data_IF_132815021517
#
_entry.id   IF_132815021517
#
_cell.length_a   1.000
_cell.length_b   1.000
_cell.length_c   1.000
_cell.angle_alpha   90.00
_cell.angle_beta   90.00
_cell.angle_gamma   90.00
#
_symmetry.space_group_name_H-M   'P 1'
#
loop_
_entity.id
_entity.type
_entity.pdbx_description
1 polymer ?
#
# COMPACT_ATOMS: atom_id res chain seq x y z
N UNK A 1 19.66 -8.74 -17.55
CA UNK A 1 20.41 -8.81 -16.44
C UNK A 1 20.23 -10.62 -16.32
N UNK A 2 21.09 -11.08 -16.31
CA UNK A 2 20.58 -12.83 -16.37
C UNK A 2 20.35 -13.18 -15.14
N UNK A 3 19.08 -13.55 -15.49
CA UNK A 3 18.10 -13.79 -14.18
C UNK A 3 18.71 -15.56 -13.80
N UNK A 4 18.74 -16.09 -12.32
CA UNK A 4 18.94 -17.30 -12.40
C UNK A 4 18.10 -18.32 -12.49
N UNK A 5 18.57 -19.35 -12.72
CA UNK A 5 17.88 -20.97 -13.15
C UNK A 5 16.86 -21.33 -11.64
N UNK A 6 16.93 -20.99 -10.54
CA UNK A 6 15.93 -21.20 -9.93
C UNK A 6 14.67 -20.11 -10.07
N UNK A 7 15.31 -19.09 -10.21
CA UNK A 7 14.28 -17.90 -10.49
C UNK A 7 13.26 -18.32 -11.30
N UNK A 8 13.73 -19.12 -12.50
CA UNK A 8 13.21 -19.21 -13.88
C UNK A 8 12.53 -20.15 -14.22
N UNK A 9 12.89 -21.34 -13.03
CA UNK A 9 12.44 -22.50 -12.34
C UNK A 9 10.80 -22.05 -11.63
N UNK A 10 10.82 -21.21 -10.98
CA UNK A 10 9.98 -21.03 -9.70
C UNK A 10 8.77 -19.93 -10.55
N UNK A 11 9.14 -19.38 -11.16
CA UNK A 11 8.21 -17.82 -12.08
C UNK A 11 7.40 -18.99 -13.03
N UNK A 12 8.31 -20.32 -13.93
CA UNK A 12 6.85 -20.96 -14.72
C UNK A 12 5.57 -21.55 -14.06
N UNK A 13 6.06 -21.67 -12.84
CA UNK A 13 5.33 -22.53 -11.70
C UNK A 13 4.20 -21.66 -11.17
N UNK A 14 4.65 -20.63 -10.75
CA UNK A 14 3.69 -19.36 -10.18
C UNK A 14 2.63 -18.67 -11.33
N UNK A 15 3.21 -18.61 -12.49
CA UNK A 15 2.30 -18.12 -13.47
C UNK A 15 1.39 -19.04 -13.81
N UNK A 16 1.30 -20.12 -13.29
CA UNK A 16 0.21 -21.45 -13.81
C UNK A 16 -0.51 -21.31 -12.83
N UNK A 17 -0.56 -20.82 -11.29
CA UNK A 17 -0.93 -21.26 -10.06
C UNK A 17 -2.09 -19.58 -9.85
N UNK A 18 -1.31 -18.45 -10.35
CA UNK A 18 -1.99 -17.12 -10.16
C UNK A 18 -2.05 -16.38 -11.53
N UNK A 19 -3.03 -15.89 -11.71
CA UNK A 19 -2.71 -14.94 -12.35
C UNK A 19 -3.20 -13.51 -12.33
N UNK A 20 -2.40 -13.23 -11.40
CA UNK A 20 -1.91 -11.45 -10.82
C UNK A 20 -1.22 -11.73 -10.08
N UNK A 21 0.12 -10.61 -10.13
CA UNK A 21 1.58 -10.24 -9.27
C UNK A 21 1.03 -10.03 -7.78
N UNK A 22 -0.22 -9.15 -7.48
CA UNK A 22 -0.40 -9.00 -5.92
C UNK A 22 -1.14 -10.37 -5.23
N UNK A 23 -0.45 -11.07 -4.29
CA UNK A 23 -1.00 -12.50 -4.00
C UNK A 23 -1.30 -12.31 -2.64
N UNK A 24 -1.69 -12.93 -2.23
CA UNK A 24 -2.61 -13.03 -0.35
C UNK A 24 -2.40 -11.34 0.43
N UNK A 25 -3.20 -10.75 -0.13
CA UNK A 25 -3.16 -9.09 0.38
C UNK A 25 -2.44 -7.86 -0.24
N UNK A 26 -1.35 -7.94 0.10
CA UNK A 26 -0.08 -6.56 -0.44
C UNK A 26 1.13 -7.47 -0.74
N UNK A 27 1.09 -8.65 -0.83
CA UNK A 27 2.76 -9.66 -1.62
C UNK A 27 2.87 -9.44 -3.27
N UNK A 28 3.45 -8.35 -3.50
CA UNK A 28 3.66 -8.04 -4.95
C UNK A 28 5.15 -9.47 -5.23
N UNK A 29 4.96 -10.23 -6.11
CA UNK A 29 5.62 -11.02 -6.68
C UNK A 29 6.13 -10.84 -8.42
N UNK A 30 7.63 -10.09 -8.68
CA UNK A 30 8.05 -9.64 -9.80
C UNK A 30 7.96 -11.00 -10.85
N UNK A 31 7.03 -10.63 -11.93
CA UNK A 31 6.65 -11.95 -12.84
C UNK A 31 7.93 -12.36 -13.97
N UNK A 32 8.31 -10.98 -13.99
CA UNK A 32 9.10 -11.12 -15.68
C UNK A 32 10.49 -10.14 -15.13
N UNK A 33 11.28 -10.38 -16.45
CA UNK A 33 12.77 -9.69 -16.09
C UNK A 33 12.47 -8.23 -15.86
N UNK A 34 11.28 -7.45 -16.61
CA UNK A 34 11.29 -6.38 -16.80
C UNK A 34 11.06 -5.35 -15.03
N UNK A 35 10.11 -6.02 -14.08
CA UNK A 35 9.35 -5.69 -13.51
C UNK A 35 10.74 -5.93 -12.57
N UNK A 36 12.03 -6.80 -12.67
CA UNK A 36 12.91 -7.18 -11.66
C UNK A 36 13.93 -5.94 -11.94
N UNK A 37 14.14 -5.54 -12.98
CA UNK A 37 15.31 -4.67 -14.32
C UNK A 37 14.69 -3.66 -13.36
N UNK A 38 13.34 -2.76 -13.33
CA UNK A 38 13.25 -1.98 -13.32
C UNK A 38 13.11 -1.45 -11.61
N UNK A 39 12.72 -2.63 -10.53
CA UNK A 39 13.44 -2.28 -9.41
C UNK A 39 14.74 -2.86 -8.75
N UNK A 40 15.67 -3.41 -9.26
CA UNK A 40 16.97 -3.43 -9.76
C UNK A 40 17.39 -1.88 -9.88
N UNK A 41 16.57 -1.09 -10.55
CA UNK A 41 17.23 -0.02 -10.85
C UNK A 41 16.99 1.36 -10.19
N UNK A 42 15.74 0.87 -10.21
CA UNK A 42 15.05 2.05 -9.14
C UNK A 42 15.44 2.36 -7.61
N UNK A 43 15.92 0.87 -6.57
CA UNK A 43 16.47 1.02 -5.60
C UNK A 43 18.18 0.88 -5.73
N UNK A 44 18.56 0.87 -7.07
CA UNK A 44 20.16 0.64 -7.20
C UNK A 44 20.80 0.00 -6.58
N UNK A 45 20.14 -1.38 -6.75
CA UNK A 45 20.81 -2.68 -6.88
C UNK A 45 22.01 -2.83 -6.91
N UNK A 46 22.65 -2.35 -8.45
CA UNK A 46 24.09 -2.50 -8.67
C UNK A 46 24.71 -2.28 -8.12
N UNK A 47 24.54 -1.23 -6.81
CA UNK A 47 25.65 -0.47 -6.02
C UNK A 47 25.56 -1.29 -4.66
N UNK A 48 24.79 -1.50 -4.34
CA UNK A 48 24.46 -1.67 -2.94
C UNK A 48 24.47 -3.30 -2.57
N UNK A 49 23.69 -4.16 -3.54
CA UNK A 49 23.58 -5.40 -3.68
C UNK A 49 23.63 -6.05 -5.19
N UNK A 50 24.74 -6.00 -5.67
CA UNK A 50 25.01 -6.38 -7.21
C UNK A 50 24.74 -7.73 -7.25
N UNK A 51 24.79 -8.64 -6.78
CA UNK A 51 24.98 -9.94 -6.22
C UNK A 51 23.65 -10.34 -5.96
N UNK A 52 22.72 -10.07 -5.52
CA UNK A 52 21.08 -10.28 -5.48
C UNK A 52 20.12 -9.12 -6.48
N UNK A 53 19.10 -10.09 -6.25
CA UNK A 53 18.21 -9.60 -7.17
C UNK A 53 17.06 -9.29 -6.46
N UNK A 54 15.88 -8.55 -6.60
CA UNK A 54 15.03 -8.85 -5.59
C UNK A 54 13.76 -9.23 -6.82
N UNK A 55 12.99 -10.10 -5.84
CA UNK A 55 11.73 -11.25 -6.35
C UNK A 55 10.36 -10.62 -5.65
N UNK A 56 10.41 -10.58 -4.74
CA UNK A 56 8.63 -9.55 -4.72
C UNK A 56 9.23 -8.34 -3.12
N UNK A 57 7.83 -7.82 -2.95
CA UNK A 57 7.79 -6.98 -1.87
C UNK A 57 6.75 -6.69 -1.57
N UNK A 58 6.47 -6.33 -0.32
CA UNK A 58 5.36 -6.51 0.50
C UNK A 58 4.35 -5.19 0.49
N UNK A 59 5.03 -4.10 -0.57
CA UNK A 59 4.55 -3.08 -1.00
C UNK A 59 5.00 -1.45 0.66
N UNK A 60 5.15 -2.44 2.03
CA UNK A 60 5.45 -1.36 2.65
C UNK A 60 6.95 -1.26 2.94
N UNK A 61 8.11 -0.98 2.04
CA UNK A 61 9.01 -0.86 1.74
C UNK A 61 10.11 -2.34 2.57
N UNK A 62 9.13 -3.46 2.70
CA UNK A 62 10.66 -4.45 2.43
C UNK A 62 10.33 -5.28 1.13
N UNK A 63 11.43 -5.77 0.95
CA UNK A 63 11.65 -6.70 -0.31
C UNK A 63 12.36 -7.79 0.31
N UNK A 64 12.00 -8.53 -0.77
CA UNK A 64 12.21 -10.09 -1.00
C UNK A 64 13.71 -10.36 -1.84
N UNK A 65 14.81 -10.83 -1.84
CA UNK A 65 15.92 -10.72 -2.91
C UNK A 65 16.12 -12.30 -3.08
N UNK A 66 16.84 -12.71 -3.63
CA UNK A 66 17.54 -13.76 -4.24
C UNK A 66 18.92 -13.83 -4.21
N UNK A 67 19.78 -15.05 -4.52
CA UNK A 67 20.96 -15.01 -5.03
C UNK A 67 21.00 -14.78 -6.59
N UNK A 68 21.91 -14.37 -7.33
CA UNK A 68 22.42 -14.51 -8.38
C UNK A 68 23.07 -16.03 -8.41
N UNK A 69 23.90 -16.23 -8.25
CA UNK A 69 24.29 -17.78 -7.87
C UNK A 69 23.28 -18.73 -7.69
N UNK A 70 23.65 -19.48 -8.60
CA UNK A 70 22.07 -20.75 -8.83
C UNK A 70 22.67 -21.77 -7.62
N UNK A 71 24.04 -22.00 -6.88
CA UNK A 71 24.30 -22.87 -5.68
C UNK A 71 23.65 -22.00 -4.48
N UNK A 72 23.12 -20.79 -3.96
CA UNK A 72 22.59 -20.43 -3.27
C UNK A 72 20.64 -19.59 -3.69
N UNK A 73 20.35 -20.83 -3.21
CA UNK A 73 18.56 -20.89 -3.35
C UNK A 73 18.06 -20.37 -2.59
N UNK A 74 18.35 -19.51 -1.47
CA UNK A 74 17.64 -19.11 -0.09
C UNK A 74 17.00 -17.83 -0.68
N UNK A 75 15.83 -17.56 0.16
CA UNK A 75 15.37 -16.13 -0.09
C UNK A 75 15.47 -15.33 1.27
N UNK A 76 15.87 -14.07 0.60
CA UNK A 76 16.25 -13.28 1.92
C UNK A 76 15.51 -12.10 1.68
N UNK A 77 15.09 -11.89 3.33
CA UNK A 77 14.29 -10.38 3.31
C UNK A 77 15.26 -8.94 3.73
N UNK A 78 14.92 -8.24 3.23
CA UNK A 78 15.74 -7.03 3.48
C UNK A 78 14.91 -5.87 3.73
N UNK A 79 15.29 -4.41 3.89
CA UNK A 79 14.57 -3.38 3.07
C UNK A 79 15.19 -2.18 2.06
N UNK A 80 14.26 -1.84 1.29
CA UNK A 80 14.92 -0.80 0.32
C UNK A 80 15.75 0.36 1.26
N UNK A 81 15.21 0.53 2.49
CA UNK A 81 16.03 1.56 3.44
C UNK A 81 17.55 1.25 3.50
N UNK A 82 17.72 -0.02 3.27
CA UNK A 82 18.77 -0.80 4.02
C UNK A 82 19.71 -1.63 3.46
N UNK A 83 19.66 -1.50 2.03
CA UNK A 83 20.06 -2.86 1.21
C UNK A 83 22.01 -3.22 1.80
N UNK A 84 22.00 -3.90 2.66
CA UNK A 84 23.33 -4.05 3.31
C UNK A 84 23.41 -5.71 3.74
N UNK A 85 23.97 -6.30 2.72
CA UNK A 85 24.17 -7.87 2.98
C UNK A 85 23.81 -8.56 4.79
N UNK A 86 24.39 -7.41 5.24
CA UNK A 86 24.64 -7.81 6.70
C UNK A 86 23.72 -7.84 7.28
N UNK A 87 22.63 -7.03 7.20
CA UNK A 87 21.15 -7.20 7.66
C UNK A 87 19.96 -8.13 6.95
N UNK A 88 20.85 -9.23 6.02
CA UNK A 88 19.39 -10.26 5.60
C UNK A 88 19.06 -11.19 6.77
N UNK A 89 17.65 -11.19 6.73
CA UNK A 89 16.92 -12.59 7.24
C UNK A 89 16.62 -13.59 6.81
N UNK A 90 17.25 -14.84 6.48
CA UNK A 90 16.10 -15.95 5.27
C UNK A 90 15.18 -15.88 5.65
N UNK A 91 14.13 -15.77 4.85
CA UNK A 91 12.45 -16.02 4.90
C UNK A 91 12.62 -17.48 4.40
N UNK A 92 13.39 -18.17 3.57
CA UNK A 92 13.02 -19.64 3.00
C UNK A 92 14.20 -20.42 2.70
N UNK A 93 14.26 -21.41 2.23
CA UNK A 93 15.42 -22.01 1.89
C UNK A 93 15.06 -22.46 0.44
N UNK A 94 14.17 -21.94 0.02
CA UNK A 94 13.69 -21.66 -1.57
C UNK A 94 12.71 -21.11 -1.90
N UNK A 95 12.81 -20.57 -3.47
CA UNK A 95 11.61 -19.79 -3.59
C UNK A 95 10.08 -20.62 -3.84
N UNK A 96 10.38 -21.90 -3.92
CA UNK A 96 8.49 -22.65 -3.98
C UNK A 96 8.50 -23.32 -2.90
N UNK A 97 9.34 -23.52 -1.70
CA UNK A 97 9.06 -23.56 -0.63
C UNK A 97 8.12 -22.26 0.01
N UNK A 98 9.04 -21.23 -0.16
CA UNK A 98 8.40 -19.87 0.30
C UNK A 98 6.74 -19.72 -0.21
N UNK A 99 6.52 -19.99 -1.80
CA UNK A 99 5.31 -20.53 -2.38
C UNK A 99 4.35 -21.11 -1.84
N UNK A 100 4.91 -21.94 -1.15
CA UNK A 100 4.27 -23.32 -0.60
C UNK A 100 3.65 -22.30 0.83
N UNK A 101 4.19 -21.43 1.27
CA UNK A 101 3.98 -21.38 2.73
C UNK A 101 2.89 -19.94 2.36
N UNK A 102 2.33 -19.14 0.99
CA UNK A 102 2.01 -18.02 0.97
C UNK A 102 3.00 -16.88 0.93
N UNK A 103 4.14 -16.93 0.77
CA UNK A 103 4.81 -15.76 0.73
C UNK A 103 5.31 -15.44 1.93
N UNK A 104 5.36 -16.06 2.88
CA UNK A 104 5.32 -15.04 4.50
C UNK A 104 6.89 -13.92 4.39
N UNK A 105 6.37 -13.06 4.71
CA UNK A 105 7.52 -11.59 4.69
C UNK A 105 7.98 -11.78 6.58
N UNK A 106 7.73 -12.45 7.46
CA UNK A 106 7.70 -12.83 8.62
C UNK A 106 8.12 -14.00 8.53
N UNK A 107 9.02 -14.37 9.04
CA UNK A 107 10.15 -15.79 9.66
C UNK A 107 9.08 -16.61 10.38
N UNK A 108 8.28 -17.49 10.11
CA UNK A 108 7.33 -18.31 11.15
C UNK A 108 8.40 -19.61 11.82
N UNK A 109 9.51 -19.46 11.51
CA UNK A 109 10.90 -20.37 11.89
C UNK A 109 11.03 -19.30 13.68
N UNK A 110 10.05 -19.05 14.36
CA UNK A 110 10.21 -19.15 15.65
C UNK A 110 11.11 -19.45 16.60
N UNK A 111 11.96 -19.20 16.41
CA UNK A 111 13.27 -19.37 17.48
C UNK A 111 14.44 -18.32 17.36
N UNK A 112 14.34 -17.54 16.23
CA UNK A 112 15.49 -16.25 16.49
C UNK A 112 15.60 -14.95 16.22
N UNK A 113 14.36 -14.56 16.31
CA UNK A 113 13.80 -13.15 16.57
C UNK A 113 12.21 -12.81 17.04
N UNK A 114 11.22 -13.93 17.95
CA UNK A 114 10.20 -13.42 18.44
C UNK A 114 10.62 -12.42 18.91
N UNK A 115 9.92 -11.12 19.05
CA UNK A 115 10.05 -9.58 19.61
C UNK A 115 9.22 -10.28 21.16
N UNK A 116 10.99 -9.63 22.23
CA UNK A 116 10.40 -10.51 23.16
C UNK A 116 8.85 -9.99 23.82
N UNK A 117 8.03 -10.47 24.63
CA UNK A 117 6.82 -10.05 25.10
C UNK A 117 7.02 -8.25 25.11
N UNK A 118 8.04 -7.65 25.95
CA UNK A 118 8.20 -6.67 25.92
C UNK A 118 8.84 -5.94 24.73
N UNK A 119 9.32 -6.22 24.15
CA UNK A 119 9.49 -5.29 22.85
C UNK A 119 8.14 -4.95 21.88
N UNK A 120 7.36 -6.51 21.78
CA UNK A 120 5.94 -6.67 21.38
C UNK A 120 4.93 -5.49 22.21
N UNK A 121 5.00 -5.27 23.28
CA UNK A 121 4.03 -4.31 24.41
C UNK A 121 4.85 -3.09 24.13
N UNK A 122 6.17 -2.99 23.82
CA UNK A 122 6.61 -1.42 23.42
C UNK A 122 5.72 -0.99 21.89
N UNK A 123 6.06 -1.96 21.12
CA UNK A 123 5.50 -1.60 19.58
C UNK A 123 3.94 -1.09 20.09
N UNK A 124 2.94 -2.04 20.70
CA UNK A 124 1.79 -2.23 20.77
C UNK A 124 1.20 -0.51 21.62
N UNK A 125 2.17 0.00 21.97
CA UNK A 125 2.56 0.92 22.87
C UNK A 125 2.79 2.12 22.17
N UNK A 126 3.80 2.33 21.08
CA UNK A 126 4.14 3.46 20.30
C UNK A 126 2.52 3.59 19.19
N UNK A 127 2.07 1.97 18.90
CA UNK A 127 1.49 2.28 17.73
C UNK A 127 -0.03 3.09 18.53
N UNK A 128 -0.52 2.72 19.31
CA UNK A 128 -1.48 3.20 20.56
C UNK A 128 -1.32 4.93 20.59
N UNK A 129 -0.06 5.07 20.94
CA UNK A 129 0.07 6.59 21.05
C UNK A 129 -0.18 7.48 19.73
N UNK A 130 0.47 6.42 18.75
CA UNK A 130 0.40 6.99 17.37
C UNK A 130 -1.14 7.20 16.37
N UNK A 131 -1.95 6.44 16.74
CA UNK A 131 -3.12 6.03 17.04
C UNK A 131 -4.03 7.72 17.98
N UNK A 132 -3.28 7.55 18.98
CA UNK A 132 -4.11 8.40 19.83
C UNK A 132 -3.60 10.14 19.40
N UNK A 133 -2.91 10.52 18.54
CA UNK A 133 -2.04 11.66 18.35
C UNK A 133 -2.53 12.21 16.73
N UNK A 134 -2.98 10.92 16.11
CA UNK A 134 -3.45 11.13 14.77
C UNK A 134 -5.37 11.06 14.88
N UNK A 135 -6.03 10.43 16.09
CA UNK A 135 -6.86 10.92 16.28
C UNK A 135 -7.58 12.20 16.52
N UNK A 136 -6.62 12.91 16.51
CA UNK A 136 -6.63 14.83 16.97
C UNK A 136 -6.44 15.41 15.62
N UNK A 137 -6.61 14.73 14.73
CA UNK A 137 -6.65 15.23 13.67
C UNK A 137 -7.65 14.59 12.51
N UNK A 138 -8.71 15.06 12.30
CA UNK A 138 -9.83 14.50 11.26
C UNK A 138 -9.52 14.70 9.97
N UNK A 139 -8.66 15.41 9.59
CA UNK A 139 -8.51 15.20 7.80
C UNK A 139 -7.94 13.87 7.21
N UNK A 140 -6.92 13.55 8.38
CA UNK A 140 -6.18 12.19 8.18
C UNK A 140 -6.57 10.92 8.19
N UNK A 141 -7.90 10.81 9.47
CA UNK A 141 -8.70 10.09 8.93
C UNK A 141 -9.41 9.90 7.72
N UNK A 142 -9.57 11.04 7.62
CA UNK A 142 -10.93 11.04 6.16
C UNK A 142 -9.94 11.00 5.29
N UNK A 143 -9.42 10.79 4.72
CA UNK A 143 -7.98 10.93 3.69
C UNK A 143 -7.93 8.99 3.97
N UNK A 144 -7.48 8.34 4.41
CA UNK A 144 -7.31 7.17 4.50
C UNK A 144 -8.52 6.31 4.58
N UNK A 145 -9.85 7.19 4.65
CA UNK A 145 -11.35 6.67 4.36
C UNK A 145 -11.69 6.49 2.98
N UNK A 146 -10.65 7.31 2.36
CA UNK A 146 -11.48 7.59 0.78
C UNK A 146 -9.94 7.18 0.00
N UNK A 147 -9.86 6.41 -0.37
CA UNK A 147 -8.69 5.96 -1.08
C UNK A 147 -9.50 5.76 -2.90
N UNK A 148 -8.44 5.98 -3.45
CA UNK A 148 -8.31 5.93 -4.65
C UNK A 148 -7.56 5.29 -5.46
N UNK A 149 -8.02 3.94 -5.92
CA UNK A 149 -6.84 2.89 -6.81
C UNK A 149 -6.51 3.83 -8.40
N UNK A 150 -5.49 4.38 -8.58
CA UNK A 150 -5.11 4.79 -9.76
C UNK A 150 -4.24 4.25 -10.28
N UNK A 151 -3.99 3.92 -11.73
CA UNK A 151 -3.14 2.66 -12.36
C UNK A 151 -2.26 3.91 -12.46
N UNK A 152 -1.46 4.01 -11.76
CA UNK A 152 -0.45 5.14 -12.17
C UNK A 152 0.60 4.95 -11.36
N UNK A 153 2.08 4.26 -12.03
CA UNK A 153 3.04 3.87 -10.79
C UNK A 153 3.88 4.73 -9.84
N UNK A 154 3.54 6.29 -10.34
CA UNK A 154 3.84 7.12 -9.79
C UNK A 154 3.29 7.89 -8.33
N UNK A 155 1.54 7.79 -8.30
CA UNK A 155 0.76 7.70 -7.34
C UNK A 155 0.50 6.65 -6.23
N UNK A 156 0.09 7.28 -5.45
CA UNK A 156 -0.50 6.02 -4.15
C UNK A 156 -1.24 5.22 -4.72
N UNK A 157 -0.49 4.29 -4.00
CA UNK A 157 -1.21 2.41 -4.36
C UNK A 157 -1.38 2.45 -3.08
N UNK A 158 -0.62 2.38 -2.10
CA UNK A 158 -0.72 1.58 -0.44
C UNK A 158 -0.96 2.54 0.31
N UNK A 159 -2.18 2.18 1.11
CA UNK A 159 -2.43 2.70 2.15
C UNK A 159 -1.98 1.97 3.05
N UNK A 160 -1.91 2.58 4.53
CA UNK A 160 -1.99 2.00 6.13
C UNK A 160 -3.25 1.81 6.42
N UNK A 161 -3.00 -0.05 6.83
CA UNK A 161 -4.26 -0.08 7.88
C UNK A 161 -4.05 0.73 9.14
N UNK A 162 -5.53 1.17 9.60
CA UNK A 162 -5.04 2.90 10.87
C UNK A 162 -4.50 2.01 11.94
N UNK A 163 -5.25 0.87 12.23
CA UNK A 163 -5.23 0.14 13.15
C UNK A 163 -3.69 -0.10 13.41
N UNK A 164 -2.85 -0.09 12.31
CA UNK A 164 -1.35 -1.04 12.38
C UNK A 164 -0.77 -0.22 11.76
N UNK A 165 -0.56 1.40 11.56
CA UNK A 165 -0.19 2.62 11.41
C UNK A 165 1.64 2.24 11.62
N UNK A 166 1.70 1.91 12.63
CA UNK A 166 3.53 2.00 12.98
C UNK A 166 3.89 1.05 12.29
N UNK A 167 3.46 0.01 11.61
CA UNK A 167 3.81 -1.33 10.96
C UNK A 167 3.87 -0.91 9.74
N UNK A 168 3.66 0.15 9.26
CA UNK A 168 3.07 1.09 7.67
C UNK A 168 4.73 1.90 7.76
N UNK A 169 5.61 1.82 9.04
CA UNK A 169 6.80 3.01 9.25
C UNK A 169 7.69 2.33 8.76
N UNK A 170 7.79 0.93 8.96
CA UNK A 170 8.95 0.14 8.33
C UNK A 170 9.21 0.50 6.98
N UNK A 171 10.76 0.10 7.33
CA UNK A 171 11.85 0.30 5.90
C UNK A 171 11.78 2.51 5.91
N UNK A 172 11.24 3.03 6.09
CA UNK A 172 11.11 4.36 6.23
C UNK A 172 12.01 4.61 8.09
N UNK A 173 11.04 5.10 8.76
CA UNK A 173 11.57 5.51 10.34
C UNK A 173 12.65 4.29 11.15
N UNK A 174 11.91 2.94 10.64
CA UNK A 174 12.83 2.16 11.45
C UNK A 174 12.92 0.61 10.80
N UNK A 175 13.64 0.08 11.03
CA UNK A 175 13.38 -1.29 10.34
C UNK A 175 13.69 -2.43 11.68
N UNK A 176 12.75 -2.89 11.13
CA UNK A 176 12.26 -4.57 12.40
C UNK A 176 13.31 -5.84 12.03
N UNK A 177 13.58 -5.56 10.73
CA UNK A 177 14.44 -6.48 10.39
C UNK A 177 16.33 -6.53 10.97
N UNK A 178 16.79 -5.42 10.68
CA UNK A 178 18.08 -4.48 11.52
C UNK A 178 17.56 -4.47 12.96
N UNK A 179 16.45 -3.83 13.48
CA UNK A 179 16.14 -3.67 14.63
C UNK A 179 16.42 -2.74 15.30
N UNK A 180 16.38 -1.43 13.84
CA UNK A 180 17.16 -0.32 14.16
C UNK A 180 16.27 1.29 13.92
N UNK A 181 16.56 1.73 14.31
CA UNK A 181 16.22 3.55 13.93
C UNK A 181 16.71 3.64 12.62
N UNK A 182 15.90 4.17 11.66
CA UNK A 182 16.52 5.33 10.38
C UNK A 182 16.17 6.76 10.56
N UNK A 183 15.58 6.85 11.94
CA UNK A 183 15.27 8.36 12.07
C UNK A 183 16.69 8.92 12.59
N UNK A 184 17.22 10.42 11.95
CA UNK A 184 17.87 11.01 12.16
C UNK A 184 17.62 12.54 12.00
N UNK A 185 19.02 13.35 12.38
CA UNK A 185 19.42 14.66 12.68
C UNK A 185 19.88 14.86 11.04
N UNK A 186 20.59 14.14 10.34
CA UNK A 186 21.24 14.50 9.39
C UNK A 186 20.20 15.07 8.52
N UNK A 187 20.92 15.76 7.05
CA UNK A 187 20.39 16.11 5.95
C UNK A 187 20.60 14.58 5.32
N UNK A 188 19.42 14.52 4.98
CA UNK A 188 18.75 13.04 3.93
C UNK A 188 18.08 12.29 5.06
N UNK A 189 18.52 12.14 6.56
CA UNK A 189 18.02 10.84 7.37
C UNK A 189 16.29 11.25 7.20
N UNK A 190 15.46 10.28 7.82
CA UNK A 190 14.25 10.33 7.38
C UNK A 190 13.93 11.18 9.10
N UNK A 191 12.88 11.59 9.41
CA UNK A 191 12.74 12.60 10.58
C UNK A 191 11.53 12.09 11.37
N UNK A 192 12.40 11.91 12.87
CA UNK A 192 10.86 11.51 13.75
C UNK A 192 9.61 12.59 13.79
N UNK A 193 9.39 13.63 13.35
CA UNK A 193 8.04 14.10 13.00
C UNK A 193 7.24 13.83 11.89
N UNK A 194 8.07 12.49 10.90
CA UNK A 194 7.34 12.37 9.89
C UNK A 194 6.38 11.03 9.77
N UNK A 195 5.80 11.12 9.58
CA UNK A 195 4.56 10.50 8.98
C UNK A 195 4.32 9.90 7.69
N UNK A 196 4.35 8.87 7.66
CA UNK A 196 4.34 7.92 6.09
C UNK A 196 2.49 8.12 6.01
N UNK A 197 2.07 8.50 5.00
CA UNK A 197 0.82 8.42 5.04
C UNK A 197 0.22 7.49 3.68
N UNK A 198 0.56 7.06 2.72
CA UNK A 198 0.87 6.27 1.48
C UNK A 198 2.33 6.01 0.77
N UNK A 199 2.69 4.78 -0.18
CA UNK A 199 3.41 4.54 -0.76
C UNK A 199 2.71 4.55 -2.23
N UNK A 200 3.67 4.45 -3.28
CA UNK A 200 3.42 4.32 -4.61
C UNK A 200 4.26 2.63 -5.24
N UNK A 201 3.86 2.63 -6.26
CA UNK A 201 4.28 1.67 -6.61
C UNK A 201 6.05 0.77 -6.38
N UNK A 202 6.53 1.86 -6.03
CA UNK A 202 8.45 1.73 -6.08
C UNK A 202 8.63 1.57 -4.73
N UNK A 203 7.14 1.85 -3.78
CA UNK A 203 7.71 2.17 -2.38
C UNK A 203 7.61 3.60 -1.80
N UNK A 204 7.66 4.62 -2.56
CA UNK A 204 8.10 5.68 -2.45
C UNK A 204 7.02 6.24 -1.46
N UNK A 205 7.37 7.11 -0.66
CA UNK A 205 6.55 7.61 0.49
C UNK A 205 5.87 8.75 0.13
N UNK A 206 4.91 9.31 -0.06
CA UNK A 206 3.77 10.12 0.96
C UNK A 206 3.82 10.09 2.19
N UNK A 207 4.46 11.76 2.31
CA UNK A 207 4.31 11.71 4.10
C UNK A 207 4.05 13.03 4.50
N UNK A 208 3.29 13.06 5.63
CA UNK A 208 3.55 14.74 6.29
C UNK A 208 4.20 15.05 7.20
N UNK A 209 4.55 16.02 8.00
CA UNK A 209 5.37 16.76 8.90
C UNK A 209 4.36 17.03 10.15
N UNK A 210 4.67 15.90 11.43
CA UNK A 210 3.68 16.83 12.68
C UNK A 210 3.42 18.12 12.85
N UNK A 211 5.07 18.95 12.57
CA UNK A 211 5.64 20.28 12.72
C UNK A 211 4.65 21.39 11.81
N UNK A 212 4.46 20.67 10.97
CA UNK A 212 3.68 21.73 9.98
C UNK A 212 1.88 21.24 10.18
N UNK A 213 1.78 20.76 11.54
CA UNK A 213 -0.07 20.74 11.61
C UNK A 213 -0.69 22.36 12.10
N UNK A 214 0.01 23.59 12.00
CA UNK A 214 -0.78 24.59 11.33
C UNK A 214 -1.03 24.49 9.94
N UNK A 215 -0.25 24.50 9.18
CA UNK A 215 -0.05 24.36 7.89
C UNK A 215 -1.07 23.32 7.26
N UNK A 216 -1.99 22.60 7.89
CA UNK A 216 -3.17 21.73 7.37
C UNK A 216 -2.48 20.53 6.50
N UNK A 217 -1.05 20.12 7.34
CA UNK A 217 0.10 19.55 6.87
C UNK A 217 -0.14 18.60 5.45
N UNK A 218 0.82 19.62 4.67
CA UNK A 218 1.17 19.97 3.34
C UNK A 218 1.92 18.47 3.64
N UNK A 219 1.75 17.56 1.99
CA UNK A 219 2.30 16.54 2.04
C UNK A 219 3.58 16.42 0.68
N UNK A 220 4.21 15.73 1.38
CA UNK A 220 5.87 15.88 0.96
C UNK A 220 5.87 14.50 0.14
N UNK A 221 6.37 13.88 -1.10
CA UNK A 221 6.91 12.99 -1.51
C UNK A 221 8.61 12.58 -0.93
N UNK A 222 9.09 11.53 -1.69
CA UNK A 222 10.10 11.65 -1.60
C UNK A 222 10.79 10.17 -2.35
N UNK A 223 12.29 10.09 -3.78
CA UNK A 223 12.00 9.55 -4.28
C UNK A 223 12.71 8.39 -3.39
N UNK A 224 12.66 7.00 -3.34
CA UNK A 224 13.58 5.90 -2.63
C UNK A 224 15.07 5.87 -3.54
N UNK A 225 15.85 5.31 -2.96
CA UNK A 225 17.48 4.52 -3.37
C UNK A 225 18.75 5.95 -3.89
N UNK A 226 18.36 6.80 -2.98
CA UNK A 226 19.64 7.52 -3.03
C UNK A 226 20.92 7.75 -1.06
N UNK A 227 19.93 6.88 -0.91
CA UNK A 227 20.83 6.92 -0.05
C UNK A 227 20.40 8.01 1.27
N UNK A 228 19.41 8.80 0.79
CA UNK A 228 18.71 10.58 1.75
C UNK A 228 17.29 10.17 1.00
N UNK A 229 16.46 10.82 2.20
CA UNK A 229 15.21 11.70 1.73
C UNK A 229 15.22 12.72 1.43
N UNK A 230 14.73 13.43 0.55
CA UNK A 230 14.91 14.50 -0.32
C UNK A 230 13.52 14.88 -0.38
N UNK A 231 12.49 15.44 0.50
CA UNK A 231 11.12 15.98 0.46
C UNK A 231 10.76 16.94 -0.88
N UNK A 232 9.89 16.50 -1.64
CA UNK A 232 9.37 17.39 -2.64
C UNK A 232 7.79 17.69 -1.78
N UNK A 233 7.58 18.87 -1.94
CA UNK A 233 6.09 19.15 -1.66
C UNK A 233 5.19 18.91 -2.86
N UNK A 234 4.02 17.94 -2.57
CA UNK A 234 3.26 17.62 -3.41
C UNK A 234 2.17 18.09 -3.48
N UNK A 235 1.31 18.95 -2.48
CA UNK A 235 0.32 19.54 -2.03
C UNK A 235 0.21 19.99 -0.69
N UNK A 236 -0.36 21.18 -0.57
CA UNK A 236 -0.40 22.45 0.34
C UNK A 236 -1.17 22.04 1.79
N UNK A 237 -2.24 20.49 1.62
CA UNK A 237 -2.27 20.11 2.57
C UNK A 237 -2.99 18.91 2.11
N UNK A 238 -3.31 18.02 3.12
CA UNK A 238 -3.73 16.15 2.90
C UNK A 238 -5.21 16.58 2.18
N UNK A 239 -5.66 17.50 2.41
CA UNK A 239 -7.34 17.70 1.82
C UNK A 239 -7.47 18.36 0.11
N UNK A 240 -5.70 18.67 0.42
CA UNK A 240 -5.84 19.22 -1.18
C UNK A 240 -5.20 17.88 -2.05
N UNK A 241 -4.55 17.42 -1.28
CA UNK A 241 -3.69 15.61 -2.04
C UNK A 241 -5.09 15.41 -2.29
N UNK A 242 -6.02 14.71 -1.29
CA UNK A 242 -7.18 13.97 -1.61
C UNK A 242 -7.93 14.53 -2.80
N UNK A 243 -8.19 15.42 -2.98
CA UNK A 243 -8.97 16.16 -3.75
C UNK A 243 -8.28 15.83 -5.01
N UNK A 244 -6.86 16.24 -5.28
CA UNK A 244 -6.06 16.22 -6.81
C UNK A 244 -6.07 14.67 -7.26
N UNK A 245 -6.07 13.56 -6.37
CA UNK A 245 -6.17 12.03 -6.88
C UNK A 245 -7.48 11.74 -6.71
N UNK A 246 -8.37 12.38 -6.36
CA UNK A 246 -9.71 11.77 -6.58
C UNK A 246 -10.19 13.02 -7.92
N UNK A 247 -9.99 13.87 -8.51
CA UNK A 247 -9.84 14.43 -9.90
C UNK A 247 -8.98 13.54 -11.18
N UNK A 248 -8.11 13.39 -10.51
CA UNK A 248 -7.32 11.90 -11.81
C UNK A 248 -8.12 11.07 -11.34
N UNK A 249 -8.41 9.98 -10.65
CA UNK A 249 -9.54 9.08 -10.76
C UNK A 249 -10.83 9.67 -11.38
N UNK A 250 -11.41 10.46 -11.09
CA UNK A 250 -12.54 10.82 -12.10
C UNK A 250 -12.16 10.98 -13.73
N UNK A 251 -10.50 11.55 -13.93
CA UNK A 251 -10.44 11.40 -15.21
C UNK A 251 -9.55 10.29 -15.53
N UNK A 252 -9.47 9.45 -14.91
CA UNK A 252 -8.68 8.22 -15.44
C UNK A 252 -8.67 7.35 -16.62
N UNK A 253 -10.03 7.85 -17.90
CA UNK A 253 -10.11 7.06 -18.29
C UNK A 253 -9.73 8.31 -19.75
N UNK A 254 -9.92 9.66 -18.93
CA UNK A 254 -9.83 10.65 -20.50
C UNK A 254 -8.61 11.71 -20.29
N UNK A 255 -7.51 11.18 -21.11
CA UNK A 255 -6.13 11.35 -21.15
C UNK A 255 -6.11 13.32 -21.16
N UNK A 256 -6.63 13.29 -21.76
CA UNK A 256 -7.07 14.99 -22.14
C UNK A 256 -7.16 15.99 -21.13
N UNK A 257 -7.83 15.09 -20.51
CA UNK A 257 -7.98 16.10 -19.28
C UNK A 257 -6.87 15.25 -18.18
N UNK A 258 -6.99 14.51 -18.05
CA UNK A 258 -5.53 14.48 -17.64
C UNK A 258 -4.53 15.19 -17.34
N UNK A 259 -4.30 15.21 -18.77
CA UNK A 259 -2.84 16.29 -19.22
C UNK A 259 -3.51 17.41 -18.99
N UNK A 260 -4.17 18.09 -19.08
CA UNK A 260 -5.07 19.24 -18.71
C UNK A 260 -4.69 19.80 -17.30
N UNK A 261 -5.06 18.88 -16.37
CA UNK A 261 -4.95 18.90 -15.33
C UNK A 261 -3.48 19.08 -14.75
N UNK A 262 -2.64 18.27 -15.04
CA UNK A 262 -1.35 17.60 -14.26
C UNK A 262 -0.32 19.02 -15.16
N UNK A 263 -0.39 19.56 -16.56
CA UNK A 263 -0.19 20.92 -17.10
C UNK A 263 0.74 21.90 -15.96
N UNK A 264 -1.26 22.38 -14.65
CA UNK A 264 -0.71 23.23 -14.18
C UNK A 264 0.20 22.87 -12.91
N UNK A 265 0.53 21.72 -12.79
CA UNK A 265 1.15 21.29 -11.43
C UNK A 265 2.59 21.35 -11.98
N UNK A 266 2.98 20.74 -13.34
CA UNK A 266 4.13 20.69 -13.98
C UNK A 266 4.80 21.90 -14.53
N UNK A 267 4.16 23.07 -14.68
CA UNK A 267 4.40 24.38 -15.13
C UNK A 267 5.06 24.60 -13.63
N UNK A 268 5.32 24.55 -12.21
CA UNK A 268 5.42 24.58 -11.23
C UNK A 268 7.13 23.99 -10.88
N UNK A 269 7.73 23.45 -11.91
CA UNK A 269 8.73 22.58 -11.92
C UNK A 269 8.69 21.84 -10.65
N UNK A 270 7.94 21.12 -10.10
CA UNK A 270 7.70 19.75 -8.98
C UNK A 270 8.23 18.63 -9.94
N UNK A 271 8.79 18.26 -9.53
CA UNK A 271 10.22 16.60 -9.57
C UNK A 271 8.78 15.59 -10.21
N UNK A 272 7.90 16.12 -8.73
CA UNK A 272 7.25 14.19 -8.47
C UNK A 272 5.48 14.51 -9.94
N UNK A 273 5.29 16.22 -9.93
CA UNK A 273 4.08 15.95 -11.02
C UNK A 273 5.08 16.01 -12.37
N UNK A 274 6.03 16.43 -12.76
CA UNK A 274 6.90 15.88 -13.99
C UNK A 274 6.69 14.62 -13.86
N UNK A 275 6.99 13.84 -13.22
CA UNK A 275 7.25 12.05 -13.68
C UNK A 275 5.47 11.69 -14.13
N UNK A 276 4.55 12.33 -13.07
CA UNK A 276 3.46 11.74 -13.24
C UNK A 276 2.79 12.16 -14.46
N UNK A 277 2.85 13.82 -14.73
CA UNK A 277 2.78 14.12 -16.70
C UNK A 277 3.10 13.24 -17.26
N UNK A 278 4.72 12.83 -17.43
CA UNK A 278 5.10 11.86 -18.23
C UNK A 278 4.48 10.62 -18.60
N UNK A 279 4.55 10.00 -16.82
CA UNK A 279 3.67 8.79 -17.70
C UNK A 279 1.80 8.57 -17.75
N UNK A 280 1.28 9.82 -17.45
CA UNK A 280 -0.18 10.42 -18.31
C UNK A 280 0.14 10.59 -20.11
N UNK A 281 1.60 11.17 -20.29
CA UNK A 281 1.72 11.37 -22.00
C UNK A 281 2.45 10.51 -22.74
N UNK A 282 2.78 10.05 -22.12
CA UNK A 282 2.91 7.67 -22.48
C UNK A 282 1.90 7.18 -22.52
N UNK A 283 0.73 7.21 -21.92
CA UNK A 283 -0.32 6.33 -22.01
C UNK A 283 -0.76 6.68 -23.64
N UNK A 284 -1.91 5.01 -24.23
CA UNK A 284 -2.38 5.06 -25.40
C UNK A 284 -3.00 5.88 -25.40
N UNK A 285 -3.66 6.30 -26.16
CA UNK A 285 -4.81 6.99 -26.89
C UNK A 285 -5.93 5.96 -26.80
N UNK A 286 -6.90 6.60 -26.51
CA UNK A 286 -8.41 5.37 -26.15
C UNK A 286 -9.28 6.00 -26.61
N UNK A 287 -10.41 5.21 -27.59
CA UNK A 287 -11.34 5.72 -28.29
C UNK A 287 -12.30 6.24 -27.00
N UNK A 288 -12.92 6.97 -27.40
CA UNK A 288 -14.19 7.48 -26.94
C UNK A 288 -15.48 6.33 -26.26
N UNK A 289 -15.92 5.53 -27.65
CA UNK A 289 -16.07 3.97 -27.12
C UNK A 289 -15.98 3.59 -25.78
N UNK A 290 -14.28 3.05 -26.55
CA UNK A 290 -13.38 2.32 -25.46
C UNK A 290 -13.59 2.65 -23.94
N UNK A 291 -13.39 4.41 -23.98
CA UNK A 291 -13.49 4.94 -22.51
C UNK A 291 -14.58 4.75 -21.96
N UNK A 292 -15.87 4.51 -22.58
CA UNK A 292 -16.97 4.47 -21.88
C UNK A 292 -17.39 2.78 -21.62
N UNK A 293 -16.67 1.97 -22.61
CA UNK A 293 -16.77 0.84 -21.89
C UNK A 293 -16.12 0.27 -20.88
N UNK A 294 -14.87 0.93 -20.68
CA UNK A 294 -13.89 0.59 -19.74
C UNK A 294 -14.33 1.40 -18.41
N UNK A 295 -15.48 2.65 -18.56
CA UNK A 295 -15.66 3.01 -17.00
C UNK A 295 -17.18 2.22 -17.27
N UNK A 296 -18.36 1.39 -17.43
CA UNK A 296 -19.08 1.02 -17.79
C UNK A 296 -18.59 -0.96 -17.23
N UNK A 297 -17.13 -1.34 -17.37
CA UNK A 297 -17.11 -2.60 -17.04
C UNK A 297 -15.87 -2.63 -16.45
N UNK A 298 -15.57 -1.55 -15.83
CA UNK A 298 -14.05 -1.10 -14.67
C UNK A 298 -14.94 -1.93 -13.12
N UNK A 299 -14.64 -3.07 -12.86
CA UNK A 299 -14.34 -3.00 -11.16
C UNK A 299 -13.74 -2.12 -10.21
N UNK A 300 -13.68 -1.09 -10.63
CA UNK A 300 -13.28 0.22 -9.95
C UNK A 300 -14.60 1.67 -10.12
N UNK A 301 -15.28 1.08 -10.17
CA UNK A 301 -16.67 1.88 -10.24
C UNK A 301 -16.90 2.13 -8.53
N UNK A 302 -17.24 3.22 -8.77
CA UNK A 302 -17.87 3.33 -7.04
C UNK A 302 -19.19 2.47 -6.98
N UNK A 303 -18.90 1.41 -5.91
CA UNK A 303 -20.14 0.61 -5.39
C UNK A 303 -20.62 0.77 -4.12
N UNK A 304 -21.95 1.27 -3.77
CA UNK A 304 -22.37 1.10 -2.25
C UNK A 304 -23.09 -0.14 -1.99
N UNK A 305 -22.46 -0.83 -0.81
CA UNK A 305 -23.16 -1.90 -0.48
C UNK A 305 -23.90 -1.78 0.85
N UNK A 306 -25.43 -2.47 0.54
CA UNK A 306 -26.49 -1.80 1.85
C UNK A 306 -26.55 -2.98 2.49
N UNK A 307 -27.24 -3.20 3.43
CA UNK A 307 -27.85 -4.18 4.00
C UNK A 307 -29.06 -3.62 4.32
N UNK A 308 -30.13 -4.64 3.61
CA UNK A 308 -31.40 -4.96 3.75
C UNK A 308 -32.42 -5.58 4.69
N UNK A 309 -31.21 -6.74 5.29
CA UNK A 309 -32.29 -7.25 5.84
C UNK A 309 -30.68 -7.64 6.94
N UNK A 310 -30.85 -7.64 8.23
CA UNK A 310 -29.69 -8.13 9.32
C UNK A 310 -29.75 -9.61 9.51
N UNK A 311 -30.99 -10.31 9.08
CA UNK A 311 -31.26 -11.40 9.04
C UNK A 311 -31.26 -12.63 10.21
N UNK A 312 -30.91 -13.85 10.42
CA UNK A 312 -31.12 -14.49 11.46
C UNK A 312 -29.89 -14.43 12.37
N UNK A 313 -28.78 -13.93 12.38
CA UNK A 313 -27.93 -13.88 13.17
C UNK A 313 -27.49 -12.41 13.59
N UNK A 314 -28.64 -11.71 14.33
CA UNK A 314 -28.89 -10.65 14.45
C UNK A 314 -27.52 -9.69 15.30
N UNK A 315 -27.42 -10.68 16.25
CA UNK A 315 -26.20 -10.07 17.03
C UNK A 315 -24.76 -10.03 16.85
N UNK A 316 -24.68 -10.86 15.56
CA UNK A 316 -23.44 -10.76 15.31
C UNK A 316 -23.34 -9.68 14.57
N UNK A 317 -24.39 -9.12 13.48
CA UNK A 317 -24.59 -8.17 12.33
C UNK A 317 -24.87 -6.71 13.63
N UNK A 318 -24.91 -6.81 14.87
CA UNK A 318 -24.67 -5.66 15.75
C UNK A 318 -23.37 -5.57 15.46
N UNK A 319 -22.56 -6.55 16.39
CA UNK A 319 -21.40 -6.59 17.11
C UNK A 319 -20.38 -5.89 15.21
N UNK A 320 -21.05 -6.46 14.34
CA UNK A 320 -20.21 -6.08 13.24
C UNK A 320 -20.15 -4.51 13.31
N UNK A 321 -21.64 -4.11 12.77
CA UNK A 321 -22.01 -2.64 13.02
C UNK A 321 -20.89 -1.60 13.84
N UNK A 322 -21.40 -2.46 15.63
CA UNK A 322 -20.55 -1.93 16.42
C UNK A 322 -18.89 -1.46 15.97
N UNK A 323 -18.44 -2.85 15.87
CA UNK A 323 -17.10 -2.31 16.03
C UNK A 323 -16.57 -1.51 14.33
N UNK A 324 -17.71 -1.34 12.73
CA UNK A 324 -17.58 -0.69 12.02
C UNK A 324 -17.45 0.14 12.26
N UNK A 325 -18.44 1.02 12.95
CA UNK A 325 -19.19 2.40 13.11
C UNK A 325 -18.35 3.14 14.01
N UNK A 326 -17.80 2.28 14.54
CA UNK A 326 -17.01 2.42 16.46
C UNK A 326 -18.31 2.72 17.13
N UNK A 327 -19.69 2.71 16.91
CA UNK A 327 -20.31 2.65 18.45
C UNK A 327 -20.54 2.11 19.61
N UNK A 328 -21.41 2.44 20.15
CA UNK A 328 -21.67 2.31 21.42
C UNK A 328 -22.84 0.90 20.87
N UNK A 329 -23.38 -0.29 21.78
CA UNK A 329 -23.95 -1.23 21.99
C UNK A 329 -25.75 -0.98 21.70
N UNK A 330 -26.03 0.30 22.43
CA UNK A 330 -27.33 0.79 21.86
C UNK A 330 -27.28 1.26 20.27
N UNK A 331 -26.37 2.31 20.05
CA UNK A 331 -26.43 2.95 19.03
C UNK A 331 -25.89 1.73 17.53
N UNK A 332 -25.65 0.67 17.81
CA UNK A 332 -25.39 -0.05 17.05
C UNK A 332 -26.81 -0.80 16.81
N UNK A 333 -27.40 -1.52 18.27
CA UNK A 333 -28.66 -1.74 18.05
C UNK A 333 -29.38 -1.01 17.34
N UNK A 334 -29.32 0.41 17.45
CA UNK A 334 -30.66 1.40 16.61
C UNK A 334 -30.40 1.74 15.33
N UNK A 335 -29.20 1.10 14.71
CA UNK A 335 -29.02 1.40 13.18
C UNK A 335 -29.43 -0.08 12.77
N UNK A 336 -29.64 -0.71 13.62
CA UNK A 336 -29.79 -1.98 12.98
C UNK A 336 -31.09 -2.75 12.53
N UNK A 337 -32.10 -1.75 12.89
CA UNK A 337 -33.25 -1.25 12.56
C UNK A 337 -33.70 -0.70 11.49
N UNK A 338 -32.85 0.28 11.05
CA UNK A 338 -32.87 0.62 9.79
C UNK A 338 -32.88 0.26 8.62
N UNK A 339 -34.25 0.20 7.55
CA UNK A 339 -34.24 -0.26 6.48
C UNK A 339 -33.56 -0.65 5.48
N UNK A 340 -32.18 0.19 5.14
CA UNK A 340 -31.53 0.35 4.61
C UNK A 340 -30.32 0.79 5.31
N UNK A 341 -29.41 0.17 5.50
CA UNK A 341 -28.08 0.52 6.12
C UNK A 341 -26.86 0.34 4.98
N UNK A 342 -26.21 1.69 4.85
CA UNK A 342 -24.78 1.90 4.32
C UNK A 342 -23.72 0.54 4.90
N UNK A 343 -23.14 0.26 4.20
CA UNK A 343 -22.09 -0.79 4.97
C UNK A 343 -20.46 -0.50 4.49
N UNK A 344 -21.06 -0.64 3.10
CA UNK A 344 -19.39 -0.37 2.50
C UNK A 344 -19.81 0.83 1.19
N UNK A 345 -18.76 1.60 0.87
CA UNK A 345 -18.84 2.39 -0.58
C UNK A 345 -17.31 2.43 -0.73
N UNK A 346 -17.23 1.67 -1.60
CA UNK A 346 -15.67 1.73 -2.79
C UNK A 346 -16.18 1.53 -3.56
N UNK A 347 -14.65 1.01 -4.68
CA UNK A 347 -14.74 0.32 -5.84
C UNK A 347 -15.25 -1.13 -5.62
N UNK A 348 -16.28 -1.33 -6.73
CA UNK A 348 -17.33 -2.98 -7.05
C UNK A 348 -15.66 -4.19 -7.07
N UNK A 349 -14.67 -3.78 -7.32
CA UNK A 349 -13.80 -4.53 -7.08
C UNK A 349 -13.10 -5.32 -5.91
N UNK A 350 -13.77 -4.55 -4.53
CA UNK A 350 -13.51 -4.70 -3.14
C UNK A 350 -14.45 -4.78 -2.64
N UNK A 351 -16.02 -4.47 -3.04
CA UNK A 351 -17.39 -5.09 -2.06
C UNK A 351 -17.32 -6.42 -2.48
N UNK A 352 -16.50 -7.28 -2.89
CA UNK A 352 -17.18 -8.77 -3.04
C UNK A 352 -16.51 -9.61 -1.62
N UNK A 353 -15.96 -9.18 -0.66
CA UNK A 353 -15.26 -9.36 0.48
C UNK A 353 -16.62 -8.94 1.91
N UNK A 354 -17.06 -7.58 1.46
CA UNK A 354 -17.93 -7.09 2.48
C UNK A 354 -19.10 -7.77 1.98
N UNK A 355 -19.75 -8.42 0.92
CA UNK A 355 -21.05 -9.02 0.42
C UNK A 355 -20.66 -10.37 1.45
N UNK A 356 -19.80 -11.01 0.93
CA UNK A 356 -19.65 -12.49 1.87
C UNK A 356 -19.61 -12.21 3.13
N UNK A 357 -18.75 -11.47 3.90
CA UNK A 357 -18.72 -11.30 4.72
C UNK A 357 -20.34 -11.27 5.76
N UNK A 358 -21.16 -10.31 4.92
CA UNK A 358 -22.51 -9.96 5.44
C UNK A 358 -23.37 -11.06 5.28
N UNK A 359 -23.08 -11.95 3.87
CA UNK A 359 -23.91 -13.10 3.68
C UNK A 359 -23.65 -14.01 4.23
N UNK A 360 -22.55 -14.47 4.76
CA UNK A 360 -22.11 -15.43 5.72
C UNK A 360 -22.65 -15.77 7.11
N UNK A 361 -22.72 -14.10 7.48
CA UNK A 361 -23.63 -13.50 8.93
C UNK A 361 -25.12 -13.84 8.45
N UNK A 362 -25.97 -13.70 7.72
CA UNK A 362 -26.92 -14.36 6.82
C UNK A 362 -27.67 -13.23 6.70
N UNK A 363 -27.05 -12.38 6.40
CA UNK A 363 -27.51 -11.07 6.21
C UNK A 363 -28.02 -10.66 4.71
N UNK A 364 -29.01 -10.03 4.07
CA UNK A 364 -29.28 -9.98 2.59
C UNK A 364 -28.53 -8.37 2.58
N UNK A 365 -28.20 -7.99 1.20
CA UNK A 365 -27.64 -6.94 1.14
C UNK A 365 -28.37 -6.69 -0.47
N UNK A 366 -27.82 -5.32 -0.72
CA UNK A 366 -28.21 -4.62 -1.73
C UNK A 366 -26.85 -3.92 -2.37
N UNK A 367 -26.48 -4.22 -3.82
CA UNK A 367 -25.63 -3.23 -4.30
C UNK A 367 -25.80 -2.14 -5.29
N UNK A 368 -25.01 -1.28 -5.04
CA UNK A 368 -25.70 0.07 -6.12
C UNK A 368 -24.49 0.17 -6.52
N UNK A 369 -24.23 0.38 -8.06
CA UNK A 369 -23.33 0.43 -9.13
C UNK A 369 -23.49 2.05 -8.95
N UNK A 370 -22.58 2.57 -9.29
CA UNK A 370 -23.02 4.28 -9.50
C UNK A 370 -21.79 4.43 -10.98
#
# INVERSE_FOLDING_TARGET
MKLPNHWQSFIKIFQKKFNSEIVYGSIRVFQDEEAIKERFTTHQFETYLPFYIPVADDSGGQVAVISRNDEDKKVYLTSYGTLEEKYFKILDRDLLHWMQRKFPFDNEDKQENELTAEQQASFESENKHLLEQIGQFPSLLNFWNQTYSIENLCLPENFPVVDQLLAFQDGYAFNTVASKSLIGEKEGDFKESWLVIASNYFADPFFIDFNDSEENFPVYFAFHGTGKWKPIKVANSVDTFQNVLRTIFELRYDKNGLLSLLTEFSISGNEFWDEVYQNVLEMPEMAEDEQNEMISESDWQEAEVYITDIGPNKMKIVSLLKAKYRLSGAEALQMSKEARILYHKGPKKWIHSSVQELENLGAQVAIVIR
#
